data_IF_262259035117
#
_entry.id   IF_262259035117
#
_cell.length_a   1.000
_cell.length_b   1.000
_cell.length_c   1.000
_cell.angle_alpha   90.00
_cell.angle_beta   90.00
_cell.angle_gamma   90.00
#
_symmetry.space_group_name_H-M   'P 1'
#
loop_
_entity.id
_entity.type
_entity.pdbx_description
1 polymer ?
#
# COMPACT_ATOMS: atom_id res chain seq x y z
N UNK A 1 -40.55 19.15 10.51
CA UNK A 1 -40.38 17.67 11.27
C UNK A 1 -40.08 16.26 9.99
N UNK A 2 -40.72 16.76 8.84
CA UNK A 2 -40.63 15.48 7.76
C UNK A 2 -38.94 15.77 7.18
N UNK A 3 -38.47 17.12 7.06
CA UNK A 3 -36.81 17.11 6.39
C UNK A 3 -35.97 16.87 7.65
N UNK A 4 -36.46 16.70 8.71
CA UNK A 4 -35.00 16.02 9.68
C UNK A 4 -34.81 14.57 9.56
N UNK A 5 -36.45 13.98 9.73
CA UNK A 5 -36.09 12.24 9.56
C UNK A 5 -35.42 11.93 8.42
N UNK A 6 -35.83 12.75 7.02
CA UNK A 6 -35.04 11.97 5.63
C UNK A 6 -33.47 12.62 5.65
N UNK A 7 -33.34 13.36 6.58
CA UNK A 7 -31.41 13.49 6.67
C UNK A 7 -31.16 12.74 7.62
N UNK A 8 -31.94 12.30 8.87
CA UNK A 8 -31.52 11.24 9.49
C UNK A 8 -31.38 9.73 8.84
N UNK A 9 -32.42 9.74 7.48
CA UNK A 9 -32.32 8.44 7.32
C UNK A 9 -31.06 8.37 6.61
N UNK A 10 -30.62 9.41 5.60
CA UNK A 10 -29.66 9.73 4.51
C UNK A 10 -28.53 9.38 5.54
N UNK A 11 -28.37 9.96 6.79
CA UNK A 11 -27.44 10.08 7.58
C UNK A 11 -27.26 8.40 8.11
N UNK A 12 -28.30 7.98 8.21
CA UNK A 12 -28.12 6.65 9.06
C UNK A 12 -27.67 5.25 7.63
N UNK A 13 -28.18 5.70 6.13
CA UNK A 13 -27.93 5.05 5.15
C UNK A 13 -26.54 4.90 4.84
N UNK A 14 -25.99 6.28 5.24
CA UNK A 14 -24.78 6.55 4.50
C UNK A 14 -23.68 5.94 6.17
N UNK A 15 -24.06 5.90 7.19
CA UNK A 15 -22.93 5.63 8.03
C UNK A 15 -23.17 4.15 8.34
N UNK A 16 -24.42 3.36 7.98
CA UNK A 16 -24.13 1.86 7.86
C UNK A 16 -24.08 1.10 6.70
N UNK A 17 -24.04 1.93 5.57
CA UNK A 17 -23.17 1.35 4.09
C UNK A 17 -21.69 1.23 4.39
N UNK A 18 -21.48 0.12 5.11
CA UNK A 18 -20.15 -0.42 5.77
C UNK A 18 -20.04 -1.83 4.56
N UNK A 19 -18.94 -0.90 2.88
CA UNK A 19 -18.99 -1.85 1.91
C UNK A 19 -18.41 -3.43 2.18
N UNK A 20 -19.69 -4.30 1.62
CA UNK A 20 -19.47 -6.00 2.38
C UNK A 20 -17.95 -6.41 2.03
N UNK A 21 -17.29 -5.56 0.74
CA UNK A 21 -15.69 -5.70 0.16
C UNK A 21 -15.40 -4.39 0.08
N UNK A 22 -14.28 -3.88 0.08
CA UNK A 22 -13.23 -2.62 -0.04
C UNK A 22 -13.63 -2.57 -1.67
N UNK A 23 -14.17 -1.05 -1.89
CA UNK A 23 -14.16 -0.80 -3.13
C UNK A 23 -13.19 -1.14 -4.36
N UNK A 24 -13.13 -1.63 -5.55
CA UNK A 24 -12.07 -1.29 -6.51
C UNK A 24 -11.41 -0.38 -6.47
N UNK A 25 -9.88 -0.35 -6.40
CA UNK A 25 -9.18 0.61 -6.50
C UNK A 25 -9.06 0.95 -8.08
N UNK A 26 -9.47 2.59 -7.98
CA UNK A 26 -9.65 3.62 -9.27
C UNK A 26 -8.17 4.20 -9.59
N UNK A 27 -7.70 3.63 -10.62
CA UNK A 27 -6.05 4.25 -11.52
C UNK A 27 -6.81 5.73 -11.58
N UNK A 28 -5.86 6.77 -10.62
CA UNK A 28 -5.92 8.20 -11.20
C UNK A 28 -4.90 8.56 -11.89
N UNK A 29 -3.31 7.69 -11.79
CA UNK A 29 -2.54 8.55 -12.89
C UNK A 29 -1.58 7.14 -13.10
N UNK A 30 -0.68 7.40 -14.25
CA UNK A 30 0.55 6.57 -14.69
C UNK A 30 1.10 7.34 -14.68
N UNK A 31 2.44 7.14 -14.68
CA UNK A 31 3.54 7.76 -14.87
C UNK A 31 4.76 7.09 -15.36
N UNK A 32 5.81 7.87 -16.40
CA UNK A 32 6.42 6.68 -16.88
C UNK A 32 7.83 7.64 -16.67
N UNK A 33 9.13 7.13 -16.26
CA UNK A 33 9.98 7.51 -15.91
C UNK A 33 11.49 6.81 -16.68
N UNK A 34 12.59 7.05 -17.49
CA UNK A 34 13.09 6.15 -18.00
C UNK A 34 14.97 7.60 -17.37
N UNK A 35 15.42 6.62 -16.37
CA UNK A 35 16.76 7.21 -16.13
C UNK A 35 17.81 6.16 -16.98
N UNK A 36 18.96 6.47 -17.22
CA UNK A 36 19.81 5.81 -18.37
C UNK A 36 19.56 4.22 -18.20
N UNK A 37 19.81 3.63 -17.22
CA UNK A 37 19.31 1.92 -17.08
C UNK A 37 17.98 1.74 -16.18
N UNK A 38 17.75 2.35 -16.14
CA UNK A 38 16.20 1.76 -15.07
C UNK A 38 14.99 2.89 -15.83
N UNK A 39 13.66 1.85 -15.81
CA UNK A 39 12.80 2.29 -16.29
C UNK A 39 11.70 1.96 -15.51
N UNK A 40 11.17 3.20 -14.62
CA UNK A 40 10.00 3.29 -13.59
C UNK A 40 8.72 3.08 -14.42
N UNK A 41 7.82 2.61 -13.65
CA UNK A 41 6.52 2.92 -13.96
C UNK A 41 5.75 3.19 -12.65
N UNK A 42 5.06 4.03 -12.48
CA UNK A 42 3.99 4.31 -11.70
C UNK A 42 2.76 4.23 -11.55
N UNK A 43 2.16 4.06 -10.35
CA UNK A 43 0.72 3.94 -10.60
C UNK A 43 0.15 4.77 -9.46
N UNK A 44 -0.74 5.60 -9.31
CA UNK A 44 -1.70 5.58 -8.21
C UNK A 44 -2.59 5.76 -8.28
N UNK A 45 -3.70 4.99 -6.98
CA UNK A 45 -5.21 5.12 -6.91
C UNK A 45 -5.66 5.21 -6.13
N UNK A 46 -6.65 5.52 -6.05
CA UNK A 46 -7.83 5.78 -4.46
C UNK A 46 -7.90 4.53 -4.14
N UNK A 47 -8.37 4.45 -3.19
CA UNK A 47 -9.14 3.40 -2.51
C UNK A 47 -10.27 4.12 -1.33
N UNK A 48 -11.27 3.28 -1.45
CA UNK A 48 -12.24 3.44 -0.64
C UNK A 48 -12.06 2.18 0.56
N UNK A 49 -12.02 2.34 1.60
CA UNK A 49 -12.05 0.98 2.55
C UNK A 49 -13.20 0.87 2.43
N UNK A 50 -13.51 -0.49 3.28
CA UNK A 50 -14.76 -1.00 3.62
C UNK A 50 -15.72 -0.14 4.71
N UNK A 51 -14.73 0.48 5.44
CA UNK A 51 -15.27 1.49 6.68
C UNK A 51 -15.56 2.45 5.29
N UNK A 52 -15.78 3.34 4.95
CA UNK A 52 -15.95 4.56 4.24
C UNK A 52 -14.43 5.51 4.12
N UNK A 53 -13.41 5.00 4.52
CA UNK A 53 -11.82 5.81 5.31
C UNK A 53 -11.24 5.31 3.26
N UNK A 54 -11.19 7.11 3.01
CA UNK A 54 -10.45 6.84 1.94
C UNK A 54 -8.79 6.52 2.34
N UNK A 55 -8.40 5.90 0.94
CA UNK A 55 -6.82 6.01 1.46
C UNK A 55 -6.25 5.84 -0.33
N UNK A 56 -4.92 5.75 -0.31
CA UNK A 56 -3.98 5.67 -1.33
C UNK A 56 -3.34 4.37 -1.46
N UNK A 57 -3.57 4.14 -2.73
CA UNK A 57 -2.37 3.25 -2.95
C UNK A 57 -1.41 3.57 -4.46
N UNK A 58 -0.40 3.79 -3.70
CA UNK A 58 1.08 3.99 -5.18
C UNK A 58 1.33 2.28 -5.44
N UNK A 59 1.89 2.10 -6.65
CA UNK A 59 2.48 0.56 -7.07
C UNK A 59 3.73 1.58 -8.16
N UNK A 60 5.07 0.86 -7.74
CA UNK A 60 6.29 1.65 -8.94
C UNK A 60 6.49 -0.15 -9.27
N UNK A 61 6.82 -0.04 -10.31
CA UNK A 61 7.56 -1.30 -10.93
C UNK A 61 9.06 -0.69 -11.59
N UNK A 62 9.95 -1.26 -11.16
CA UNK A 62 11.50 -0.78 -11.62
C UNK A 62 11.42 -1.99 -12.69
N UNK A 63 12.13 -1.69 -14.08
CA UNK A 63 12.51 -2.68 -15.13
C UNK A 63 13.85 -2.09 -15.22
N UNK A 64 14.82 -3.11 -15.89
CA UNK A 64 15.86 -3.01 -16.48
C UNK A 64 15.54 -2.69 -17.66
N UNK A 65 16.45 -2.18 -18.40
CA UNK A 65 16.95 -1.54 -20.50
C UNK A 65 16.34 -2.77 -21.11
N UNK A 66 16.17 -3.71 -20.73
CA UNK A 66 15.98 -5.28 -21.22
C UNK A 66 14.18 -5.35 -21.44
N UNK A 67 14.07 -4.93 -20.19
CA UNK A 67 12.03 -4.72 -19.93
C UNK A 67 12.26 -6.33 -18.70
N UNK A 68 13.37 -6.46 -18.23
CA UNK A 68 13.15 -7.16 -16.73
C UNK A 68 12.40 -6.80 -15.72
N UNK A 69 11.70 -7.30 -14.99
CA UNK A 69 11.17 -6.69 -13.71
C UNK A 69 12.86 -6.75 -12.48
N UNK A 70 12.78 -5.66 -12.08
CA UNK A 70 14.21 -5.33 -10.95
C UNK A 70 13.26 -5.89 -9.65
N UNK A 71 12.28 -4.41 -9.63
CA UNK A 71 11.34 -4.46 -8.36
C UNK A 71 9.95 -3.92 -8.49
N UNK A 72 9.34 -4.49 -7.94
CA UNK A 72 7.54 -4.45 -7.33
C UNK A 72 7.48 -3.59 -6.30
N UNK A 73 7.10 -1.97 -6.10
CA UNK A 73 7.15 -1.15 -4.61
C UNK A 73 5.51 -1.31 -4.71
N UNK A 74 4.96 -1.65 -3.40
CA UNK A 74 3.26 -1.55 -3.15
C UNK A 74 3.48 -0.54 -2.06
N UNK A 75 2.77 0.83 -1.71
CA UNK A 75 2.98 1.75 -0.51
C UNK A 75 1.25 1.87 -0.27
N UNK A 76 0.71 1.29 0.40
CA UNK A 76 -0.48 1.91 0.88
C UNK A 76 -0.81 2.66 2.39
N UNK A 77 -1.56 3.85 1.95
CA UNK A 77 -2.21 4.58 2.74
C UNK A 77 -3.36 4.67 2.88
N UNK A 78 -3.23 4.59 4.40
CA UNK A 78 -5.08 4.70 5.17
C UNK A 78 -4.82 5.55 6.18
N UNK A 79 -5.67 7.02 5.68
CA UNK A 79 -6.17 8.24 6.17
C UNK A 79 -7.04 7.26 7.72
N UNK A 80 -7.00 8.37 8.82
CA UNK A 80 -8.08 7.69 9.68
C UNK A 80 -8.94 6.42 10.11
N UNK A 81 -7.49 5.63 10.36
CA UNK A 81 -7.92 4.11 10.93
C UNK A 81 -9.03 4.29 12.23
N UNK A 82 -9.66 3.68 12.59
CA UNK A 82 -10.67 3.37 13.58
C UNK A 82 -10.44 4.92 14.76
N UNK A 83 -9.13 4.44 15.34
CA UNK A 83 -8.08 5.40 16.43
C UNK A 83 -7.47 6.32 16.00
N UNK A 84 -7.98 6.65 14.98
CA UNK A 84 -7.21 8.28 14.59
C UNK A 84 -6.36 8.47 13.89
N UNK A 85 -5.87 7.75 13.83
CA UNK A 85 -4.04 7.31 12.94
C UNK A 85 -4.12 7.01 11.21
N UNK A 86 -2.98 7.60 11.11
CA UNK A 86 -3.07 7.10 9.53
C UNK A 86 -1.69 5.59 9.92
N UNK A 87 -2.15 4.50 8.71
CA UNK A 87 -1.65 3.53 8.82
C UNK A 87 -0.88 3.57 7.23
N UNK A 88 0.29 3.67 7.25
CA UNK A 88 1.21 3.29 6.06
C UNK A 88 1.96 1.56 5.74
N UNK A 89 1.70 1.20 4.73
CA UNK A 89 1.92 -0.48 4.61
C UNK A 89 2.56 -0.18 3.42
N UNK A 90 4.00 -0.38 3.53
CA UNK A 90 5.00 -0.60 2.49
C UNK A 90 5.48 -2.00 2.11
N UNK A 91 5.42 -2.78 0.98
CA UNK A 91 6.01 -4.18 0.52
C UNK A 91 7.17 -3.93 -0.55
N UNK A 92 7.94 -4.12 -0.53
CA UNK A 92 8.79 -4.22 -1.87
C UNK A 92 9.40 -5.32 -1.80
N UNK A 93 9.27 -5.79 -3.12
CA UNK A 93 9.49 -7.25 -3.56
C UNK A 93 10.90 -6.69 -4.80
N UNK A 94 12.31 -7.46 -4.86
CA UNK A 94 12.68 -7.49 -5.39
C UNK A 94 13.32 -8.85 -5.92
N UNK A 95 13.48 -8.88 -7.79
CA UNK A 95 13.34 -9.86 -8.45
C UNK A 95 14.76 -9.98 -8.86
N UNK A 96 15.28 -11.35 -9.03
CA UNK A 96 16.49 -11.44 -9.86
C UNK A 96 16.21 -11.28 -11.12
N UNK A 97 17.31 -11.05 -12.23
CA UNK A 97 17.39 -11.19 -13.66
C UNK A 97 16.43 -12.51 -14.44
N UNK A 98 16.29 -12.99 -13.84
CA UNK A 98 15.79 -14.48 -13.92
C UNK A 98 13.51 -14.32 -13.97
N UNK A 99 14.08 -13.20 -13.10
CA UNK A 99 12.70 -12.93 -12.58
C UNK A 99 12.03 -13.62 -10.92
N UNK A 100 13.04 -14.60 -10.41
CA UNK A 100 12.55 -14.95 -9.35
C UNK A 100 12.74 -14.05 -8.23
N UNK A 101 11.75 -14.00 -7.25
CA UNK A 101 11.67 -13.26 -5.88
C UNK A 101 12.90 -13.36 -5.01
N UNK A 102 14.00 -12.33 -4.95
CA UNK A 102 14.80 -12.57 -3.80
C UNK A 102 14.97 -11.92 -2.38
N UNK A 103 13.92 -10.93 -2.28
CA UNK A 103 13.84 -10.08 -0.95
C UNK A 103 12.60 -9.25 -1.28
N UNK A 104 11.75 -9.84 -0.13
CA UNK A 104 10.77 -8.91 0.11
C UNK A 104 10.73 -8.21 1.48
N UNK A 105 10.53 -6.98 1.52
CA UNK A 105 10.63 -6.04 2.61
C UNK A 105 9.46 -5.24 2.89
N UNK A 106 8.64 -5.67 4.17
CA UNK A 106 7.50 -5.39 4.68
C UNK A 106 7.80 -4.57 5.61
N UNK A 107 7.42 -3.10 5.79
CA UNK A 107 7.46 -2.21 6.21
C UNK A 107 5.77 -1.32 6.93
N UNK A 108 5.87 -1.62 8.19
CA UNK A 108 4.02 -1.42 8.55
C UNK A 108 4.37 0.21 9.74
N UNK A 109 3.72 1.39 9.10
CA UNK A 109 4.07 2.58 10.38
C UNK A 109 2.44 2.99 10.33
N UNK A 110 2.70 2.99 12.03
CA UNK A 110 1.27 3.79 12.51
C UNK A 110 1.29 5.17 13.42
N UNK A 111 0.84 6.53 12.76
CA UNK A 111 1.51 7.39 13.12
C UNK A 111 -0.13 8.18 13.99
N UNK A 112 0.42 8.82 14.78
CA UNK A 112 -1.13 9.98 15.25
C UNK A 112 -0.46 11.36 14.91
N UNK A 113 -1.10 12.06 14.00
CA UNK A 113 -0.82 13.69 13.63
C UNK A 113 0.50 13.55 12.22
N UNK A 114 1.17 14.67 13.01
CA UNK A 114 2.57 15.38 12.23
C UNK A 114 3.67 14.60 13.44
N UNK A 115 3.31 14.01 14.48
CA UNK A 115 4.79 13.55 14.96
C UNK A 115 5.22 12.23 14.60
N UNK A 116 6.45 11.76 14.88
CA UNK A 116 7.46 10.55 14.52
C UNK A 116 6.85 9.87 14.66
N UNK A 117 7.19 8.88 13.31
CA UNK A 117 6.60 7.87 13.02
C UNK A 117 6.68 6.16 13.17
N UNK A 118 6.08 5.61 14.29
CA UNK A 118 6.31 4.44 15.43
C UNK A 118 6.30 3.64 14.32
N UNK A 119 7.13 2.59 13.71
CA UNK A 119 6.95 1.27 12.96
C UNK A 119 6.53 -0.04 14.23
N UNK A 120 5.56 -0.27 13.54
CA UNK A 120 4.74 -1.44 14.12
C UNK A 120 5.19 -3.02 13.14
N UNK A 121 5.44 -2.61 12.42
CA UNK A 121 6.67 -3.81 11.57
C UNK A 121 7.85 -3.68 10.71
N UNK A 122 8.75 -3.79 10.90
CA UNK A 122 9.68 -3.84 9.81
C UNK A 122 10.86 -5.21 9.83
N UNK A 123 10.31 -5.56 9.07
CA UNK A 123 11.14 -6.88 8.15
C UNK A 123 11.36 -6.93 7.12
N UNK A 124 12.69 -8.07 6.77
CA UNK A 124 13.01 -7.93 5.59
C UNK A 124 12.86 -9.66 5.42
N UNK A 125 12.36 -10.23 4.09
CA UNK A 125 12.42 -11.71 4.10
C UNK A 125 13.02 -12.39 2.50
N UNK A 126 14.29 -12.59 3.20
CA UNK A 126 15.24 -13.50 1.62
C UNK A 126 14.85 -14.71 1.23
N UNK A 127 15.23 -15.20 -0.34
CA UNK A 127 14.43 -16.23 -0.37
C UNK A 127 15.66 -16.89 -1.50
N UNK A 128 15.90 -17.91 -1.77
CA UNK A 128 17.20 -18.39 -2.33
C UNK A 128 16.75 -18.60 -3.60
N UNK A 129 17.65 -19.11 -4.96
CA UNK A 129 17.67 -18.53 -6.76
C UNK A 129 16.57 -19.67 -6.44
N UNK A 130 15.95 -20.48 -5.70
CA UNK A 130 14.82 -21.49 -6.30
C UNK A 130 13.75 -21.01 -5.49
N UNK A 131 13.88 -19.91 -5.39
CA UNK A 131 12.09 -19.11 -4.70
C UNK A 131 11.81 -19.64 -3.06
N UNK A 132 12.60 -20.50 -2.83
CA UNK A 132 12.08 -20.68 -1.28
C UNK A 132 13.00 -19.88 -0.35
N UNK A 133 12.30 -19.39 0.66
CA UNK A 133 12.09 -18.43 1.99
C UNK A 133 13.46 -19.12 2.89
N UNK A 134 14.67 -18.23 2.59
CA UNK A 134 16.21 -18.51 2.84
C UNK A 134 16.01 -18.24 4.59
N UNK A 135 15.75 -17.19 4.59
CA UNK A 135 15.71 -15.98 6.11
C UNK A 135 14.85 -15.17 6.26
N UNK A 136 14.63 -14.69 7.43
CA UNK A 136 13.54 -13.50 7.98
C UNK A 136 14.84 -12.81 8.90
N UNK A 137 14.58 -11.90 8.92
CA UNK A 137 15.57 -10.37 8.82
C UNK A 137 14.07 -9.40 10.17
N UNK A 138 14.28 -9.46 11.64
CA UNK A 138 13.60 -8.26 11.85
C UNK A 138 14.20 -7.27 12.43
N UNK A 139 13.86 -5.78 11.85
CA UNK A 139 14.55 -5.00 11.98
C UNK A 139 13.91 -3.93 12.68
N UNK A 140 12.64 -4.21 13.48
CA UNK A 140 12.11 -3.52 14.75
C UNK A 140 13.63 -3.12 16.04
N UNK A 141 13.70 -2.21 16.20
CA UNK A 141 15.04 -1.50 16.99
C UNK A 141 13.74 -1.64 18.71
N UNK A 142 14.59 -1.40 19.59
CA UNK A 142 13.21 -1.84 20.87
C UNK A 142 13.76 0.03 21.06
#
# INVERSE_FOLDING_TARGET
>A
MRKLIILLIICVLLFSCRFQKPFPSIRISKEYRKDSTIVVKRYKFIRISQYGIFGHLHIEEKYDTNGVLLEKSYHKYSALVRDGRTKVHRRIITFSQEGTVKRVDLKITKNQGRGAAKYKLDKTILYDDNGKRNQIINNLEN
#
